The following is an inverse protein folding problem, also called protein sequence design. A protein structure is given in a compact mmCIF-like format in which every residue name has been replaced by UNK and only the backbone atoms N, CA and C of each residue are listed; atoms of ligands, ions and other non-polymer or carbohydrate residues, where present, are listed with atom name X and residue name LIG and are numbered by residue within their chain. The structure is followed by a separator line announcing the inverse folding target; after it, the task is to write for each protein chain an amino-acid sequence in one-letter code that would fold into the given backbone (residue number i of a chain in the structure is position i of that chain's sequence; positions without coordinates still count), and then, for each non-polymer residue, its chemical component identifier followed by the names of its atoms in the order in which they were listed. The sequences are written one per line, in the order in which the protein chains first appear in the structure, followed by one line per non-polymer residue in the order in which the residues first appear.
data_IF_499938667145
#
_entry.id   IF_499938667145
#
_cell.length_a   1.000
_cell.length_b   1.000
_cell.length_c   1.000
_cell.angle_alpha   90.00
_cell.angle_beta   90.00
_cell.angle_gamma   90.00
#
_symmetry.space_group_name_H-M   'P 1'
#
loop_
_entity.id
_entity.type
_entity.pdbx_description
1 polymer ?
#
# COMPACT_ATOMS: atom_id res chain seq x y z
N UNK A 1 -14.92 6.48 -32.30
CA UNK A 1 -15.71 7.82 -31.82
C UNK A 1 -15.63 7.41 -30.57
N UNK A 2 -14.44 7.14 -29.54
CA UNK A 2 -14.33 7.14 -28.01
C UNK A 2 -13.32 8.69 -27.53
N UNK A 3 -14.65 10.01 -27.69
CA UNK A 3 -13.93 11.16 -27.33
C UNK A 3 -14.38 11.65 -25.94
N UNK A 4 -15.25 10.96 -25.19
CA UNK A 4 -16.38 11.35 -23.60
C UNK A 4 -16.33 10.44 -22.90
N UNK A 5 -14.90 10.45 -21.87
CA UNK A 5 -15.38 9.55 -20.75
C UNK A 5 -13.86 10.09 -19.49
N UNK A 6 -14.81 10.66 -18.74
CA UNK A 6 -13.62 11.00 -17.35
C UNK A 6 -13.14 12.46 -17.64
N UNK A 7 -13.55 13.29 -17.20
CA UNK A 7 -12.56 14.39 -17.36
C UNK A 7 -10.94 14.28 -16.39
N UNK A 8 -9.65 14.81 -17.26
CA UNK A 8 -8.65 14.97 -16.74
C UNK A 8 -8.21 14.72 -14.98
N UNK A 9 -8.27 13.70 -14.15
CA UNK A 9 -8.10 14.23 -13.10
C UNK A 9 -7.02 15.54 -12.93
N UNK A 10 -8.15 15.93 -11.80
CA UNK A 10 -7.57 17.40 -11.99
C UNK A 10 -6.17 17.13 -11.26
N UNK A 11 -4.91 17.70 -11.58
CA UNK A 11 -4.31 18.04 -10.66
C UNK A 11 -4.21 18.85 -9.65
N UNK A 12 -4.87 18.07 -8.02
CA UNK A 12 -5.03 19.00 -7.45
C UNK A 12 -3.82 19.18 -6.73
N UNK A 13 -3.95 20.51 -6.71
CA UNK A 13 -3.29 21.96 -6.19
C UNK A 13 -2.45 21.88 -5.00
N UNK A 14 -1.54 21.30 -5.12
CA UNK A 14 -0.31 20.98 -3.78
C UNK A 14 -1.06 21.70 -2.38
N UNK A 15 -2.20 20.58 -1.37
CA UNK A 15 -2.58 20.63 -0.48
C UNK A 15 -1.80 21.71 0.63
N UNK A 16 -2.11 22.96 0.83
CA UNK A 16 -1.39 24.15 1.69
C UNK A 16 -1.36 24.34 2.60
N UNK A 17 -2.59 23.54 3.50
CA UNK A 17 -2.62 22.69 4.57
C UNK A 17 -2.16 22.11 5.59
N UNK A 18 -2.02 22.30 6.71
CA UNK A 18 -1.32 21.43 7.61
C UNK A 18 -2.26 20.25 8.53
N UNK A 19 -3.66 20.81 8.25
CA UNK A 19 -4.81 20.40 9.00
C UNK A 19 -5.69 19.18 8.52
N UNK A 20 -5.58 17.73 8.41
CA UNK A 20 -6.10 16.76 8.05
C UNK A 20 -7.73 16.89 7.79
N UNK A 21 -8.53 17.65 8.80
CA UNK A 21 -10.10 17.37 8.03
C UNK A 21 -10.06 18.91 7.08
N UNK A 22 -9.12 19.81 6.90
CA UNK A 22 -9.01 20.31 5.50
C UNK A 22 -9.43 20.28 4.26
N UNK A 23 -7.98 18.43 4.66
CA UNK A 23 -7.84 17.74 3.55
C UNK A 23 -9.17 16.93 2.95
N UNK A 24 -9.77 16.79 4.21
CA UNK A 24 -11.34 15.55 3.60
C UNK A 24 -12.06 16.79 3.08
N UNK A 25 -12.70 18.16 3.50
CA UNK A 25 -13.22 19.04 2.53
C UNK A 25 -12.88 19.51 1.12
N UNK A 26 -11.72 19.68 1.02
CA UNK A 26 -10.92 20.29 -0.34
C UNK A 26 -10.86 19.01 -0.97
N UNK A 27 -10.76 17.70 -0.52
CA UNK A 27 -10.58 16.38 -1.57
C UNK A 27 -11.87 15.23 -1.63
N UNK A 28 -13.21 16.45 -0.80
CA UNK A 28 -14.43 16.01 -1.21
C UNK A 28 -14.52 14.47 -0.21
N UNK A 29 -13.84 13.95 0.66
CA UNK A 29 -13.42 12.52 1.44
C UNK A 29 -14.84 12.59 2.12
N UNK A 30 -15.19 11.22 2.35
CA UNK A 30 -16.31 11.42 3.31
C UNK A 30 -15.92 9.81 4.22
N UNK A 31 -16.21 10.29 5.56
CA UNK A 31 -15.52 8.78 6.28
C UNK A 31 -17.09 8.83 7.14
N UNK A 32 -16.73 6.92 7.81
CA UNK A 32 -17.92 6.57 8.80
C UNK A 32 -16.97 5.89 9.37
N UNK A 33 -17.23 5.76 10.78
CA UNK A 33 -16.42 4.32 11.53
C UNK A 33 -16.12 5.48 12.74
N UNK A 34 -15.33 4.63 13.80
CA UNK A 34 -14.74 4.95 14.47
C UNK A 34 -13.45 5.29 14.60
N UNK A 35 -12.71 6.59 15.72
CA UNK A 35 -11.43 6.36 15.68
C UNK A 35 -10.64 6.77 14.49
N UNK A 36 -11.20 7.34 13.54
CA UNK A 36 -10.46 7.26 11.94
C UNK A 36 -9.22 8.27 11.67
N UNK A 37 -8.00 7.51 11.40
CA UNK A 37 -6.92 8.31 11.26
C UNK A 37 -7.21 9.63 10.32
N UNK A 38 -6.31 10.66 10.37
CA UNK A 38 -5.72 11.84 9.82
C UNK A 38 -5.66 10.99 8.63
N UNK A 39 -6.23 12.28 7.73
CA UNK A 39 -5.87 12.20 5.93
C UNK A 39 -4.99 12.21 5.95
N UNK A 40 -4.14 11.56 5.36
CA UNK A 40 -2.48 11.98 4.25
C UNK A 40 -2.30 13.18 3.47
N UNK A 41 -1.53 14.57 3.61
CA UNK A 41 -1.21 15.48 2.98
C UNK A 41 -0.55 15.28 1.91
N UNK A 42 0.72 14.16 2.59
CA UNK A 42 1.47 14.06 1.34
C UNK A 42 2.40 12.71 1.80
N UNK A 43 2.97 12.36 0.39
CA UNK A 43 3.61 10.93 0.93
C UNK A 43 5.08 10.61 2.24
N UNK A 44 5.52 12.13 2.46
CA UNK A 44 6.46 11.98 3.42
C UNK A 44 6.01 12.30 4.91
N UNK A 45 4.87 11.88 5.15
CA UNK A 45 4.39 11.55 6.56
C UNK A 45 4.34 10.13 6.79
N UNK A 46 4.13 9.74 5.72
CA UNK A 46 4.79 8.12 5.94
C UNK A 46 6.21 7.98 6.26
N UNK A 47 7.14 8.81 6.73
CA UNK A 47 8.78 8.51 6.97
C UNK A 47 8.12 8.81 8.56
N UNK A 48 7.25 9.46 9.04
CA UNK A 48 7.00 10.14 10.85
C UNK A 48 6.83 8.76 11.26
N UNK A 49 7.26 8.22 12.84
CA UNK A 49 7.36 7.41 13.66
C UNK A 49 6.37 6.17 13.83
N UNK A 50 4.94 6.89 13.65
CA UNK A 50 3.88 6.35 13.23
C UNK A 50 3.31 5.35 12.19
N UNK A 51 4.03 5.66 11.33
CA UNK A 51 3.71 4.55 10.18
C UNK A 51 5.68 4.32 9.83
N UNK A 52 6.31 4.49 9.90
CA UNK A 52 7.88 3.62 9.43
C UNK A 52 7.98 2.99 8.51
N UNK A 53 7.37 4.01 7.31
CA UNK A 53 7.47 3.57 6.04
C UNK A 53 8.79 3.31 5.38
N UNK A 54 9.86 2.38 4.85
CA UNK A 54 11.08 2.38 4.33
C UNK A 54 11.13 3.84 3.49
N UNK A 55 11.66 4.39 3.21
CA UNK A 55 12.24 5.50 2.46
C UNK A 55 12.18 4.88 0.84
N UNK A 56 12.77 3.81 0.84
CA UNK A 56 13.03 3.64 -0.59
C UNK A 56 11.57 2.70 -1.24
N UNK A 57 10.98 2.15 -0.12
CA UNK A 57 9.46 2.15 -0.64
C UNK A 57 8.64 3.69 -1.53
N UNK A 58 9.27 4.63 -0.62
CA UNK A 58 8.71 6.09 -1.19
C UNK A 58 9.49 6.37 -2.81
N UNK A 59 10.86 6.37 -2.53
CA UNK A 59 11.41 6.96 -3.55
C UNK A 59 10.88 5.89 -5.05
N UNK A 60 10.45 4.53 -4.75
CA UNK A 60 9.90 3.87 -5.92
C UNK A 60 8.47 4.61 -6.68
N UNK A 61 7.47 4.74 -5.78
CA UNK A 61 6.96 5.41 -5.80
C UNK A 61 6.60 6.74 -6.22
N UNK A 62 7.31 7.21 -5.86
CA UNK A 62 7.92 8.72 -6.75
C UNK A 62 8.50 8.26 -8.08
N UNK A 63 9.28 7.57 -8.42
CA UNK A 63 10.00 7.05 -9.72
C UNK A 63 9.06 6.20 -10.32
N UNK A 64 7.99 5.34 -10.61
CA UNK A 64 6.74 5.76 -11.25
C UNK A 64 5.94 6.63 -11.46
N UNK A 65 6.20 8.29 -11.03
CA UNK A 65 5.75 9.39 -11.59
C UNK A 65 4.54 9.63 -10.39
N UNK A 66 4.50 8.86 -9.55
CA UNK A 66 3.22 9.51 -7.98
C UNK A 66 3.43 9.94 -7.24
N UNK A 67 3.98 11.51 -7.34
CA UNK A 67 4.13 12.24 -7.02
C UNK A 67 3.12 12.88 -5.24
N UNK A 68 1.85 12.72 -5.44
CA UNK A 68 0.91 13.18 -4.56
C UNK A 68 -0.08 12.15 -4.05
N UNK A 69 -0.50 11.82 -2.69
CA UNK A 69 -1.50 10.84 -2.95
C UNK A 69 -3.11 11.27 -3.61
N UNK A 70 -3.62 10.34 -4.15
CA UNK A 70 -5.06 10.88 -4.67
C UNK A 70 -5.76 10.69 -3.61
N UNK A 71 -7.07 11.37 -3.65
CA UNK A 71 -7.97 11.24 -2.40
C UNK A 71 -8.07 10.36 -1.80
N UNK A 72 -8.50 9.18 -2.35
CA UNK A 72 -9.08 7.44 -1.78
C UNK A 72 -7.62 7.46 -1.07
N UNK A 73 -6.03 7.59 -1.40
CA UNK A 73 -5.05 6.96 -0.96
C UNK A 73 -5.12 7.84 0.21
N UNK A 74 -5.29 9.00 0.24
CA UNK A 74 -4.73 10.44 1.20
C UNK A 74 -5.63 9.24 2.57
N UNK A 75 -6.93 8.82 2.36
CA UNK A 75 -7.79 8.65 3.80
C UNK A 75 -7.55 6.77 4.05
N UNK A 76 -7.11 6.00 2.69
CA UNK A 76 -6.95 4.58 3.06
C UNK A 76 -5.73 3.90 3.30
N UNK A 77 -4.84 4.55 3.22
CA UNK A 77 -3.29 4.71 3.45
C UNK A 77 -3.44 4.20 4.85
N UNK A 78 -3.38 5.65 5.78
CA UNK A 78 -3.15 5.33 7.12
C UNK A 78 -4.73 4.90 8.13
N UNK A 79 -6.00 4.37 7.36
CA UNK A 79 -6.82 3.84 7.83
C UNK A 79 -6.01 2.08 7.60
N UNK A 80 -5.46 1.64 6.75
CA UNK A 80 -5.04 0.53 6.48
C UNK A 80 -3.56 0.11 6.86
N UNK A 81 -2.79 0.82 7.08
CA UNK A 81 -1.54 1.38 7.88
C UNK A 81 -1.82 1.08 9.30
N UNK A 82 -3.10 1.37 10.09
CA UNK A 82 -3.21 1.03 11.52
C UNK A 82 -4.11 -0.53 12.08
N UNK A 83 -4.01 -1.22 10.82
CA UNK A 83 -4.53 -2.55 10.75
C UNK A 83 -6.23 -2.13 10.93
N UNK A 84 -6.63 -1.80 10.00
CA UNK A 84 -8.61 -1.60 10.48
C UNK A 84 -8.72 -2.18 9.01
N UNK A 85 -9.87 -2.99 9.44
CA UNK A 85 -10.93 -3.10 7.98
C UNK A 85 -11.37 -1.92 7.48
N UNK A 86 -11.55 -1.57 5.91
CA UNK A 86 -11.90 -0.52 5.53
C UNK A 86 -12.44 -0.98 3.76
N UNK A 87 -13.86 -0.44 3.61
CA UNK A 87 -14.69 -0.28 2.57
C UNK A 87 -14.09 0.91 1.83
N UNK A 88 -13.26 1.04 0.85
CA UNK A 88 -12.78 2.11 0.04
C UNK A 88 -13.88 2.53 -1.38
N UNK A 89 -14.51 3.38 -1.56
CA UNK A 89 -15.24 3.88 -2.70
C UNK A 89 -14.75 4.89 -3.36
N UNK A 90 -14.58 4.86 -4.47
CA UNK A 90 -13.91 5.10 -5.75
C UNK A 90 -14.35 4.78 -6.83
N UNK A 91 -14.16 6.16 -7.66
CA UNK A 91 -14.30 5.73 -8.86
C UNK A 91 -12.65 4.90 -10.02
N UNK A 92 -13.38 4.49 -10.95
CA UNK A 92 -12.13 3.80 -11.65
C UNK A 92 -11.05 4.79 -11.90
N UNK A 93 -9.81 4.25 -12.29
CA UNK A 93 -8.46 4.90 -12.17
C UNK A 93 -8.52 6.20 -11.23
N UNK A 94 -8.61 6.02 -10.01
CA UNK A 94 -8.59 7.01 -9.12
C UNK A 94 -7.61 6.49 -7.79
N UNK A 95 -6.97 5.43 -8.59
CA UNK A 95 -5.25 4.53 -8.13
C UNK A 95 -5.88 4.06 -6.78
N UNK A 96 -6.53 3.75 -6.52
CA UNK A 96 -7.35 2.80 -5.04
C UNK A 96 -6.17 1.17 -5.37
N UNK A 97 -5.76 0.82 -6.17
CA UNK A 97 -4.42 -0.19 -6.54
C UNK A 97 -3.18 0.29 -5.37
N UNK A 98 -2.99 1.41 -5.55
CA UNK A 98 -1.29 1.70 -5.12
C UNK A 98 -2.06 2.26 -3.47
N UNK A 99 -3.47 2.61 -3.22
CA UNK A 99 -3.83 2.85 -1.87
C UNK A 99 -3.62 1.84 -1.18
N UNK A 100 -4.18 0.39 -1.20
CA UNK A 100 -4.04 -0.77 -0.55
C UNK A 100 -2.30 -1.87 -0.91
N UNK A 101 -1.63 -1.62 -1.89
CA UNK A 101 -0.64 -1.75 -2.57
C UNK A 101 0.42 -1.55 -1.36
N UNK A 102 0.69 -0.25 -1.19
CA UNK A 102 1.63 0.39 -0.44
C UNK A 102 1.67 -0.24 1.33
N UNK A 103 0.20 -0.23 1.83
CA UNK A 103 -0.14 -0.60 3.31
C UNK A 103 0.88 -2.33 3.71
N UNK A 104 -0.07 -2.78 2.29
CA UNK A 104 0.73 -3.91 2.03
C UNK A 104 1.80 -4.61 1.93
N UNK A 105 2.70 -3.91 0.98
CA UNK A 105 4.38 -4.10 0.35
C UNK A 105 4.90 -3.40 2.14
N UNK A 106 4.16 -2.70 2.93
CA UNK A 106 5.25 -2.26 4.49
C UNK A 106 5.02 -3.24 5.20
N UNK A 107 4.16 -4.25 5.41
CA UNK A 107 3.31 -4.88 6.19
C UNK A 107 4.68 -6.34 5.66
N UNK A 108 4.28 -6.84 4.26
CA UNK A 108 5.46 -7.96 4.19
C UNK A 108 6.51 -7.06 4.17
N UNK A 109 6.73 -6.62 4.15
CA UNK A 109 8.43 -6.04 4.14
C UNK A 109 9.44 -6.44 5.81
N UNK A 110 8.15 -5.84 6.59
CA UNK A 110 8.36 -5.77 8.06
C UNK A 110 8.00 -6.94 8.94
N UNK A 111 6.90 -7.79 8.32
CA UNK A 111 6.82 -8.90 8.87
C UNK A 111 7.08 -10.20 8.05
N UNK A 112 6.85 -10.00 7.11
CA UNK A 112 7.23 -11.35 5.86
C UNK A 112 8.09 -12.45 6.08
N UNK A 113 8.22 -13.28 5.30
CA UNK A 113 9.57 -14.23 5.96
C UNK A 113 10.70 -13.83 5.63
N UNK A 114 11.78 -14.22 6.76
CA UNK A 114 13.28 -13.50 6.60
C UNK A 114 13.69 -13.75 5.46
N UNK A 115 14.50 -13.54 4.51
CA UNK A 115 14.70 -14.08 3.51
C UNK A 115 16.75 -14.38 4.19
N UNK A 116 16.66 -14.58 5.36
CA UNK A 116 17.63 -14.85 6.19
C UNK A 116 17.99 -16.42 6.13
N UNK A 117 17.62 -17.08 5.36
CA UNK A 117 17.84 -18.58 5.93
C UNK A 117 18.59 -18.99 4.67
N UNK A 118 19.86 -18.32 4.35
CA UNK A 118 20.81 -19.14 3.45
C UNK A 118 22.49 -18.45 3.77
N UNK A 119 23.05 -18.27 5.06
CA UNK A 119 24.37 -18.73 4.89
C UNK A 119 24.60 -20.08 5.13
N UNK A 120 24.62 -20.64 4.46
CA UNK A 120 25.19 -22.35 4.25
C UNK A 120 26.51 -22.51 5.33
N UNK A 121 26.61 -22.56 6.28
CA UNK A 121 27.94 -23.42 6.66
C UNK A 121 27.54 -24.50 7.03
N UNK A 122 29.34 -24.36 6.03
CA UNK A 122 29.78 -25.60 5.37
C UNK A 122 29.82 -26.87 5.94
N UNK A 123 30.28 -26.82 7.52
CA UNK A 123 30.07 -28.31 8.05
C UNK A 123 28.96 -28.84 8.63
N UNK A 124 27.72 -28.38 8.15
CA UNK A 124 26.74 -29.49 8.33
C UNK A 124 26.34 -30.67 7.47
N UNK A 125 26.93 -30.81 6.75
CA UNK A 125 27.14 -31.85 5.44
C UNK A 125 26.15 -33.33 6.05
N UNK A 126 26.70 -33.61 7.15
CA UNK A 126 26.70 -35.12 7.32
C UNK A 126 24.72 -35.43 7.79
N UNK A 127 24.39 -34.60 7.90
CA UNK A 127 22.81 -34.56 8.99
C UNK A 127 22.22 -34.28 8.35
N UNK A 128 22.01 -34.00 7.08
CA UNK A 128 20.96 -33.88 6.28
C UNK A 128 19.84 -34.65 5.50
N UNK A 129 19.75 -35.58 6.23
CA UNK A 129 18.56 -36.24 5.20
C UNK A 129 17.39 -36.55 5.76
N UNK A 130 16.89 -35.89 7.06
CA UNK A 130 15.69 -35.58 7.93
C UNK A 130 15.44 -34.51 7.67
N UNK A 131 16.35 -32.98 7.79
CA UNK A 131 15.89 -32.02 8.03
C UNK A 131 14.84 -31.34 6.83
N UNK A 132 15.36 -31.74 5.71
CA UNK A 132 13.96 -31.83 4.25
C UNK A 132 13.20 -31.92 4.28
N UNK A 133 12.61 -32.58 5.21
CA UNK A 133 10.90 -33.13 5.44
C UNK A 133 9.85 -31.99 6.19
N UNK A 134 10.23 -30.92 6.65
CA UNK A 134 9.73 -29.74 6.64
C UNK A 134 10.09 -28.59 6.01
N UNK A 135 10.01 -28.18 5.24
CA UNK A 135 9.81 -27.34 4.14
C UNK A 135 8.29 -27.07 4.02
N UNK A 136 7.86 -26.05 5.82
CA UNK A 136 6.66 -25.99 5.45
C UNK A 136 6.34 -24.85 4.53
N UNK A 137 5.90 -25.16 3.87
CA UNK A 137 5.87 -24.31 2.77
C UNK A 137 4.77 -22.77 2.99
N UNK A 138 5.22 -21.79 3.49
CA UNK A 138 4.67 -20.42 4.48
C UNK A 138 3.74 -20.25 3.05
N UNK A 139 2.80 -20.30 3.38
CA UNK A 139 1.36 -19.58 2.22
C UNK A 139 1.85 -18.16 2.21
N UNK A 140 0.94 -17.50 1.23
CA UNK A 140 1.57 -16.25 0.61
C UNK A 140 1.18 -15.08 1.75
N UNK A 141 1.93 -13.75 2.19
CA UNK A 141 2.06 -12.90 2.79
C UNK A 141 0.95 -11.84 2.46
N UNK A 142 0.09 -11.61 1.47
CA UNK A 142 -1.21 -10.99 1.45
C UNK A 142 -1.79 -12.16 0.58
N UNK A 143 -2.94 -11.59 0.31
CA UNK A 143 -4.03 -12.18 -0.93
C UNK A 143 -4.93 -11.30 -1.42
N UNK A 144 -4.67 -10.79 -2.95
CA UNK A 144 -5.14 -9.69 -3.41
C UNK A 144 -6.92 -10.77 -4.18
N UNK A 145 -7.95 -10.61 -3.96
CA UNK A 145 -9.09 -10.92 -4.97
C UNK A 145 -9.61 -9.66 -5.97
N UNK A 146 -9.30 -10.63 -7.55
CA UNK A 146 -10.00 -9.64 -8.27
C UNK A 146 -10.87 -10.19 -8.97
N UNK A 147 -12.21 -9.79 -8.96
CA UNK A 147 -13.49 -10.53 -10.14
C UNK A 147 -12.99 -11.18 -11.58
N UNK A 148 -12.01 -10.10 -12.31
CA UNK A 148 -11.90 -10.83 -13.50
C UNK A 148 -10.00 -10.72 -13.75
N UNK A 149 -9.78 -12.15 -14.67
CA UNK A 149 -8.74 -11.87 -14.94
C UNK A 149 -7.82 -10.74 -14.86
N UNK A 150 -8.16 -9.83 -16.47
CA UNK A 150 -7.68 -8.74 -16.79
C UNK A 150 -7.75 -7.68 -15.44
N UNK A 151 -7.84 -7.66 -15.14
CA UNK A 151 -7.85 -6.70 -13.54
C UNK A 151 -6.91 -7.52 -12.62
N UNK A 152 -6.66 -8.26 -12.79
CA UNK A 152 -5.57 -9.12 -11.95
C UNK A 152 -3.94 -8.89 -12.63
N UNK A 153 -4.26 -8.52 -13.79
CA UNK A 153 -2.56 -8.17 -14.70
C UNK A 153 -2.34 -6.70 -14.78
N UNK A 154 -3.71 -5.78 -14.20
CA UNK A 154 -3.58 -4.38 -13.82
C UNK A 154 -2.73 -4.41 -12.58
N UNK A 155 -2.91 -5.30 -11.96
CA UNK A 155 -2.10 -5.14 -10.28
C UNK A 155 -0.78 -5.64 -10.47
N UNK A 156 -0.14 -6.16 -11.44
CA UNK A 156 0.82 -7.07 -11.30
C UNK A 156 1.92 -6.12 -11.63
#
# INVERSE_FOLDING_TARGET
KFKDLAPPIAHVSAVRETNPESVRSECNIRVKGEDIPPALINFSQLLEPEYDVRPRLLSNIRDIGVKEPTPIQRQAIPVLMAKRDALCVAPTGSGKTLGFLLPMAHHILNHGPSLDDEEDNEEDRVTTRKKRRRRIIRGPGALVLSPTHDLTKQTQ
#
